data_IF_920172176430
#
_entry.id   IF_920172176430
#
_cell.length_a   1.000
_cell.length_b   1.000
_cell.length_c   1.000
_cell.angle_alpha   90.00
_cell.angle_beta   90.00
_cell.angle_gamma   90.00
#
_symmetry.space_group_name_H-M   'P 1'
#
loop_
_entity.id
_entity.type
_entity.pdbx_description
1 polymer ?
#
# COMPACT_ATOMS: atom_id res chain seq x y z
N UNK A 1 20.87 11.30 -7.23
CA UNK A 1 20.02 10.15 -7.82
C UNK A 1 19.19 9.56 -7.18
N UNK A 2 17.96 10.45 -7.11
CA UNK A 2 16.95 10.39 -6.78
C UNK A 2 15.98 8.84 -6.35
N UNK A 3 16.64 8.04 -5.58
CA UNK A 3 15.62 6.72 -5.59
C UNK A 3 14.25 7.31 -5.10
N UNK A 4 13.67 6.94 -6.64
CA UNK A 4 11.90 7.27 -6.36
C UNK A 4 11.57 6.35 -5.02
N UNK A 5 11.19 7.35 -4.28
CA UNK A 5 10.81 6.56 -2.76
C UNK A 5 9.72 5.62 -3.00
N UNK A 6 9.91 4.67 -2.62
CA UNK A 6 9.39 2.80 -3.13
C UNK A 6 7.76 2.64 -1.49
N UNK A 7 6.63 1.94 -2.20
CA UNK A 7 5.72 2.19 -1.32
C UNK A 7 6.44 1.15 0.17
N UNK A 8 7.03 0.38 -0.24
CA UNK A 8 8.12 -0.08 1.29
C UNK A 8 9.00 1.19 1.92
N UNK A 9 9.82 1.50 1.31
CA UNK A 9 10.00 2.94 1.92
C UNK A 9 9.38 4.01 2.47
N UNK A 10 8.12 4.52 1.96
CA UNK A 10 7.30 5.20 3.06
C UNK A 10 6.42 4.46 3.78
N UNK A 11 6.51 3.04 4.05
CA UNK A 11 5.56 2.01 5.25
C UNK A 11 6.86 1.99 6.26
N UNK A 12 8.23 1.95 5.60
CA UNK A 12 9.41 1.65 6.64
C UNK A 12 9.18 3.10 7.59
N UNK A 13 9.31 3.79 6.76
CA UNK A 13 9.27 5.37 7.35
C UNK A 13 8.32 6.10 8.33
N UNK A 14 7.26 5.26 8.16
CA UNK A 14 5.87 5.11 8.66
C UNK A 14 6.00 4.07 10.00
N UNK A 15 6.44 3.35 9.76
CA UNK A 15 7.31 2.20 11.18
C UNK A 15 7.98 3.43 12.12
N UNK A 16 8.95 3.99 11.61
CA UNK A 16 9.84 5.18 12.13
C UNK A 16 9.26 6.00 13.17
N UNK A 17 8.16 7.06 12.43
CA UNK A 17 7.86 7.88 12.59
C UNK A 17 6.72 7.24 13.83
N UNK A 18 6.37 6.11 13.94
CA UNK A 18 5.29 5.44 15.38
C UNK A 18 6.80 5.24 16.68
N UNK A 19 7.63 4.75 16.27
CA UNK A 19 8.67 4.93 17.56
C UNK A 19 9.30 6.35 17.98
N UNK A 20 9.58 7.36 16.91
CA UNK A 20 9.85 8.64 17.03
C UNK A 20 8.95 9.14 18.04
N UNK A 21 7.77 9.12 17.86
CA UNK A 21 6.50 9.97 18.64
C UNK A 21 6.12 9.62 19.92
N UNK A 22 6.21 8.06 19.33
CA UNK A 22 6.24 7.13 21.10
C UNK A 22 8.21 7.76 21.73
N UNK A 23 8.92 8.58 21.55
CA UNK A 23 9.86 9.20 22.36
C UNK A 23 10.28 9.85 22.11
N UNK A 24 9.50 10.81 21.67
CA UNK A 24 9.46 12.51 22.05
C UNK A 24 8.68 12.97 22.98
N UNK A 25 9.10 12.78 23.97
CA UNK A 25 8.37 13.58 25.09
C UNK A 25 7.30 14.63 24.84
N UNK A 26 5.64 14.77 24.91
CA UNK A 26 4.70 15.61 24.90
C UNK A 26 4.68 16.99 25.29
N UNK A 27 5.76 17.84 24.59
CA UNK A 27 5.52 18.63 24.34
C UNK A 27 5.98 19.43 22.41
N UNK A 28 4.72 19.93 22.59
CA UNK A 28 4.54 21.51 21.67
C UNK A 28 3.39 20.92 20.55
N UNK A 29 2.11 20.31 20.17
CA UNK A 29 1.99 20.02 18.95
C UNK A 29 1.32 21.13 18.29
N UNK A 30 2.11 22.06 17.38
CA UNK A 30 1.78 23.38 16.16
C UNK A 30 1.86 22.62 14.93
N UNK A 31 1.00 23.19 13.71
CA UNK A 31 1.36 22.85 12.87
C UNK A 31 2.79 22.70 12.16
N UNK A 32 3.83 24.04 12.73
CA UNK A 32 4.91 23.98 11.87
C UNK A 32 5.81 22.46 12.44
N UNK A 33 5.50 22.03 13.42
CA UNK A 33 6.50 20.61 14.90
C UNK A 33 6.39 19.23 13.17
N UNK A 34 4.52 19.07 13.07
CA UNK A 34 4.26 18.15 12.31
C UNK A 34 5.03 18.43 10.69
N UNK A 35 5.67 19.33 10.47
CA UNK A 35 6.28 19.25 8.69
C UNK A 35 7.82 18.94 9.37
N UNK A 36 8.36 19.50 10.44
CA UNK A 36 9.59 18.94 10.77
C UNK A 36 10.24 17.92 11.27
N UNK A 37 8.91 17.12 11.83
CA UNK A 37 8.89 15.70 12.37
C UNK A 37 9.13 14.77 11.32
N UNK A 38 8.11 15.37 10.41
CA UNK A 38 7.97 14.48 9.02
C UNK A 38 9.83 14.99 8.18
N UNK A 39 10.21 15.49 7.85
CA UNK A 39 11.78 16.00 7.42
C UNK A 39 12.63 15.21 8.30
N UNK A 40 12.34 14.91 10.16
CA UNK A 40 13.24 14.88 10.53
C UNK A 40 13.35 12.79 10.44
N UNK A 41 11.86 12.62 10.36
CA UNK A 41 11.75 10.77 10.24
C UNK A 41 12.22 10.62 8.47
N UNK A 42 11.85 11.50 7.99
CA UNK A 42 12.17 11.20 6.29
C UNK A 42 13.79 10.83 5.98
N UNK A 43 15.03 11.53 6.74
CA UNK A 43 16.31 12.08 7.23
C UNK A 43 15.92 10.73 7.77
N UNK A 44 16.22 9.97 9.19
CA UNK A 44 16.25 8.84 9.64
C UNK A 44 16.20 7.50 8.58
N UNK A 45 14.83 7.88 7.89
CA UNK A 45 14.63 6.36 7.21
C UNK A 45 15.48 6.46 5.95
N UNK A 46 15.75 8.13 5.60
CA UNK A 46 17.05 7.40 4.36
C UNK A 46 18.35 7.21 5.21
N UNK A 47 18.81 7.28 6.29
CA UNK A 47 20.15 7.08 6.71
C UNK A 47 20.04 5.15 6.72
N UNK A 48 18.97 4.66 7.34
CA UNK A 48 18.83 3.30 7.81
C UNK A 48 18.36 2.50 6.87
N UNK A 49 17.60 2.88 6.27
CA UNK A 49 17.27 2.20 4.49
C UNK A 49 18.56 1.53 3.83
N UNK A 50 19.31 1.89 3.65
CA UNK A 50 20.63 1.30 3.38
C UNK A 50 20.69 0.21 3.84
N UNK A 51 20.89 -0.05 5.54
CA UNK A 51 21.25 -0.99 5.90
C UNK A 51 20.31 -2.36 5.76
N UNK A 52 19.19 -1.93 5.03
CA UNK A 52 17.76 -3.06 5.41
C UNK A 52 18.66 -4.05 3.73
N UNK A 53 18.27 -5.04 3.84
CA UNK A 53 18.87 -6.25 2.78
C UNK A 53 17.54 -6.37 1.87
N UNK A 54 18.19 -6.28 0.58
CA UNK A 54 17.37 -6.25 -1.02
C UNK A 54 16.17 -6.82 -0.77
N UNK A 55 16.02 -8.56 -0.04
CA UNK A 55 14.83 -9.02 -0.05
C UNK A 55 13.83 -8.51 0.91
N UNK A 56 14.35 -7.42 1.95
CA UNK A 56 13.19 -6.68 3.18
C UNK A 56 13.02 -5.60 2.43
N UNK A 57 13.84 -4.80 1.53
CA UNK A 57 13.18 -3.45 0.86
C UNK A 57 12.35 -4.02 -0.48
N UNK A 58 12.11 -5.09 -0.93
CA UNK A 58 11.63 -5.84 -1.57
C UNK A 58 10.11 -6.23 -1.05
N UNK A 59 10.40 -6.50 0.64
CA UNK A 59 9.36 -7.30 1.11
C UNK A 59 7.65 -7.33 0.84
N UNK A 60 6.86 -8.02 0.17
CA UNK A 60 5.41 -7.95 0.22
C UNK A 60 5.08 -9.23 0.61
N UNK A 61 3.35 -9.50 0.63
CA UNK A 61 3.12 -10.44 0.91
C UNK A 61 3.31 -11.87 0.49
N UNK A 62 3.79 -11.84 -0.90
CA UNK A 62 4.17 -12.83 -1.92
C UNK A 62 5.73 -12.85 -1.62
N UNK A 63 6.38 -12.18 -1.31
CA UNK A 63 7.72 -12.12 -1.36
C UNK A 63 8.20 -12.25 0.69
N UNK A 64 7.04 -12.51 1.52
CA UNK A 64 7.65 -12.85 2.73
C UNK A 64 8.26 -13.99 3.21
N UNK A 65 8.58 -15.40 2.57
CA UNK A 65 9.28 -16.20 2.66
C UNK A 65 10.56 -16.47 2.88
N UNK A 66 10.63 -15.04 1.98
CA UNK A 66 12.39 -14.83 1.14
C UNK A 66 13.03 -13.94 2.10
N UNK A 67 11.90 -13.14 3.34
CA UNK A 67 12.97 -12.39 4.01
C UNK A 67 13.72 -12.69 4.86
N UNK A 68 14.48 -12.01 5.36
CA UNK A 68 15.53 -13.22 6.62
C UNK A 68 15.06 -12.75 7.81
N UNK A 69 15.26 -13.52 8.87
CA UNK A 69 14.88 -13.13 10.08
C UNK A 69 15.94 -12.09 10.67
N UNK A 70 15.05 -10.74 11.35
CA UNK A 70 15.47 -9.47 12.00
C UNK A 70 16.88 -9.71 12.05
N UNK A 71 17.12 -10.83 13.54
CA UNK A 71 18.03 -10.87 14.35
C UNK A 71 19.29 -11.49 13.20
N UNK A 72 18.88 -12.10 12.09
CA UNK A 72 20.06 -12.44 11.20
C UNK A 72 20.72 -10.87 10.61
N UNK A 73 20.09 -9.88 10.04
CA UNK A 73 20.47 -8.92 9.88
C UNK A 73 21.65 -7.62 10.79
N UNK A 74 22.55 -7.79 10.02
CA UNK A 74 23.75 -7.12 10.36
C UNK A 74 23.53 -5.76 11.00
N UNK A 75 23.15 -5.37 12.06
CA UNK A 75 22.76 -3.58 12.02
C UNK A 75 24.44 -3.29 12.53
N UNK A 76 25.30 -3.46 12.48
CA UNK A 76 26.66 -2.89 12.67
C UNK A 76 27.25 -1.87 11.49
N UNK A 77 26.32 -2.30 10.16
CA UNK A 77 26.52 -0.78 9.44
C UNK A 77 25.77 -0.08 9.13
N UNK A 78 24.62 0.45 10.14
CA UNK A 78 23.79 1.51 10.13
C UNK A 78 24.40 2.35 10.33
N UNK A 79 24.37 3.75 9.69
CA UNK A 79 25.10 5.03 9.61
C UNK A 79 25.07 5.79 10.90
N UNK A 80 25.97 5.92 11.39
CA UNK A 80 26.78 6.80 12.81
C UNK A 80 25.79 7.81 12.78
N UNK A 81 25.17 8.69 11.40
CA UNK A 81 24.63 9.72 11.24
C UNK A 81 22.82 9.56 12.23
N UNK A 82 22.38 7.99 11.72
CA UNK A 82 20.91 7.24 12.36
C UNK A 82 21.35 7.29 13.87
N UNK A 83 21.85 6.96 14.55
CA UNK A 83 22.85 6.26 15.51
C UNK A 83 22.29 8.20 16.72
N UNK A 84 23.27 8.83 15.89
CA UNK A 84 23.55 10.15 16.69
C UNK A 84 22.83 11.01 16.56
N UNK A 85 21.80 10.97 15.53
CA UNK A 85 20.31 11.48 15.59
C UNK A 85 19.05 11.26 16.68
N UNK A 86 19.06 9.89 16.55
CA UNK A 86 18.68 9.16 18.09
C UNK A 86 18.76 9.71 19.45
N UNK A 87 19.94 9.72 19.65
CA UNK A 87 21.02 9.91 21.08
C UNK A 87 20.62 12.13 21.19
N UNK A 88 21.12 12.61 19.71
CA UNK A 88 20.48 13.92 19.75
C UNK A 88 19.25 14.52 20.49
N UNK A 89 18.08 13.99 19.55
CA UNK A 89 16.97 13.96 20.13
C UNK A 89 16.21 13.09 21.42
N UNK A 90 16.78 12.71 22.22
CA UNK A 90 16.73 12.07 23.45
C UNK A 90 15.99 10.70 23.52
N UNK A 91 15.65 10.31 21.81
CA UNK A 91 14.92 8.54 21.85
C UNK A 91 15.69 7.49 22.02
N UNK A 92 17.10 7.93 22.34
CA UNK A 92 17.40 6.33 22.95
C UNK A 92 18.65 7.24 23.85
N UNK A 93 19.40 6.20 24.44
CA UNK A 93 20.50 6.84 25.49
C UNK A 93 21.88 5.93 24.73
N UNK A 94 22.11 5.29 24.66
CA UNK A 94 23.20 5.04 23.88
C UNK A 94 22.85 3.84 22.28
N UNK A 95 24.43 3.30 21.50
CA UNK A 95 24.02 2.94 20.45
C UNK A 95 23.64 0.96 20.37
N UNK A 96 23.48 0.64 21.22
CA UNK A 96 22.79 -0.22 21.51
C UNK A 96 21.30 -0.21 21.78
N UNK A 97 20.89 0.65 22.15
CA UNK A 97 19.77 1.19 22.53
C UNK A 97 18.96 1.11 21.06
N UNK A 98 20.08 1.83 20.15
CA UNK A 98 19.78 2.02 18.31
C UNK A 98 19.01 1.30 18.20
N UNK A 99 20.27 -0.35 18.52
CA UNK A 99 20.20 -1.38 17.68
C UNK A 99 18.66 -2.03 18.04
N UNK A 100 18.35 -2.23 19.35
CA UNK A 100 17.47 -2.93 19.47
C UNK A 100 16.19 -2.08 19.42
N UNK A 101 16.25 -0.86 19.02
CA UNK A 101 15.15 0.03 18.43
C UNK A 101 15.17 -0.39 16.71
N UNK A 102 15.83 0.07 16.38
CA UNK A 102 16.26 -0.58 14.84
C UNK A 102 15.45 -1.89 14.95
N UNK A 103 16.24 -2.71 15.36
CA UNK A 103 15.54 -4.21 15.17
C UNK A 103 14.02 -4.51 15.26
N UNK A 104 13.22 -3.46 16.25
CA UNK A 104 11.90 -3.14 16.43
C UNK A 104 11.22 -2.73 15.30
N UNK A 105 11.83 -1.89 15.05
CA UNK A 105 11.38 -1.09 13.72
C UNK A 105 11.43 -1.57 12.81
N UNK A 106 12.40 -2.85 12.43
CA UNK A 106 12.20 -3.63 11.22
C UNK A 106 11.23 -5.00 11.48
N UNK A 107 11.12 -5.16 12.51
CA UNK A 107 10.09 -6.67 12.81
C UNK A 107 8.77 -6.18 12.75
N UNK A 108 8.40 -5.05 13.16
CA UNK A 108 7.06 -4.40 12.85
C UNK A 108 6.61 -3.85 11.23
N UNK A 109 8.50 -3.72 10.76
CA UNK A 109 7.93 -3.20 8.83
C UNK A 109 7.54 -4.18 8.39
N UNK A 110 8.44 -5.42 8.43
CA UNK A 110 8.23 -6.71 7.85
C UNK A 110 6.88 -7.33 8.32
N UNK A 111 6.34 -7.46 9.14
CA UNK A 111 4.79 -7.73 9.75
C UNK A 111 3.75 -6.84 8.96
N UNK A 112 3.92 -5.70 8.47
CA UNK A 112 3.05 -4.75 7.86
C UNK A 112 3.39 -5.32 6.10
N UNK A 113 4.42 -5.38 6.12
CA UNK A 113 5.21 -5.47 4.69
C UNK A 113 4.08 -6.75 3.70
N UNK A 114 4.79 -7.80 5.09
CA UNK A 114 4.17 -8.91 4.50
C UNK A 114 3.00 -9.55 4.71
N UNK A 115 2.12 -8.58 5.44
CA UNK A 115 0.28 -8.43 6.11
C UNK A 115 -0.42 -9.29 4.72
N UNK A 116 -1.41 -10.36 4.90
CA UNK A 116 -1.79 -10.85 4.23
C UNK A 116 -2.95 -9.51 3.20
N UNK A 117 -3.06 -9.32 1.92
CA UNK A 117 -4.05 -8.59 1.64
C UNK A 117 -5.72 -8.49 1.79
N UNK A 118 -6.19 -7.26 2.48
CA UNK A 118 -7.31 -7.29 2.57
C UNK A 118 -8.49 -8.41 2.55
N UNK A 119 -9.15 -9.04 3.48
CA UNK A 119 -10.63 -9.79 3.06
C UNK A 119 -11.11 -8.88 1.80
N UNK A 120 -11.22 -9.17 0.64
CA UNK A 120 -11.78 -8.39 -0.24
C UNK A 120 -13.11 -8.06 -0.35
N UNK A 121 -14.13 -8.89 0.41
CA UNK A 121 -15.41 -8.83 0.88
C UNK A 121 -15.38 -7.35 2.07
N UNK A 122 -14.52 -7.59 2.74
CA UNK A 122 -14.86 -6.48 3.76
C UNK A 122 -14.51 -4.64 3.29
N UNK A 123 -13.58 -4.35 2.33
CA UNK A 123 -13.80 -3.55 1.43
C UNK A 123 -14.92 -2.37 0.62
N UNK A 124 -16.04 -3.38 1.35
CA UNK A 124 -16.92 -2.26 0.89
C UNK A 124 -17.35 -1.18 0.81
N UNK A 125 -17.35 -0.41 0.10
CA UNK A 125 -17.60 1.06 0.29
C UNK A 125 -19.32 1.35 -0.04
N UNK A 126 -19.46 2.30 0.14
CA UNK A 126 -20.53 2.93 0.21
C UNK A 126 -20.83 3.57 -1.30
N UNK A 127 -20.10 3.72 -2.46
CA UNK A 127 -20.51 4.61 -3.26
C UNK A 127 -19.38 3.72 -4.64
N UNK A 128 -20.26 3.43 -5.96
CA UNK A 128 -19.26 2.69 -6.74
C UNK A 128 -18.41 3.44 -6.91
N UNK A 129 -16.99 2.46 -7.30
CA UNK A 129 -15.77 2.94 -7.38
C UNK A 129 -15.75 3.48 -8.74
N UNK A 130 -16.53 3.32 -9.42
CA UNK A 130 -16.84 4.02 -11.17
C UNK A 130 -17.52 4.96 -11.17
N UNK A 131 -18.63 5.25 -11.13
CA UNK A 131 -19.30 6.77 -10.73
C UNK A 131 -19.76 7.40 -9.75
N UNK A 132 -19.15 7.32 -8.71
CA UNK A 132 -19.15 7.68 -7.47
C UNK A 132 -20.61 8.10 -7.29
N UNK A 133 -21.77 6.87 -6.96
CA UNK A 133 -23.20 6.69 -7.41
C UNK A 133 -23.45 6.20 -5.63
N UNK A 134 -24.16 6.70 -4.65
CA UNK A 134 -24.34 5.97 -3.69
C UNK A 134 -25.37 5.14 -4.39
N UNK A 135 -25.37 4.01 -4.73
CA UNK A 135 -26.77 2.77 -4.85
C UNK A 135 -26.14 1.79 -4.51
N UNK A 136 -27.00 0.86 -4.94
CA UNK A 136 -27.12 -0.92 -4.57
C UNK A 136 -25.69 -1.63 -5.41
N UNK A 137 -24.44 -1.60 -4.96
CA UNK A 137 -23.39 -2.18 -5.50
C UNK A 137 -23.35 -3.93 -5.48
N UNK A 138 -22.45 -4.17 -6.33
CA UNK A 138 -22.75 -5.66 -6.68
C UNK A 138 -21.04 -6.01 -6.56
N UNK A 139 -20.77 -6.85 -6.10
CA UNK A 139 -19.40 -7.72 -5.91
C UNK A 139 -18.94 -7.72 -7.32
N UNK A 140 -17.21 -7.12 -7.97
CA UNK A 140 -16.93 -7.30 -8.95
C UNK A 140 -15.48 -7.92 -8.83
N UNK A 141 -15.13 -8.78 -9.87
CA UNK A 141 -14.14 -9.38 -9.43
C UNK A 141 -12.90 -8.75 -10.68
N UNK A 142 -11.49 -7.95 -10.34
CA UNK A 142 -10.78 -7.22 -11.04
C UNK A 142 -10.21 -8.01 -12.26
N UNK A 143 -9.81 -9.55 -11.48
CA UNK A 143 -9.10 -10.40 -12.67
C UNK A 143 -10.49 -11.31 -12.55
N UNK A 144 -10.95 -11.49 -13.65
CA UNK A 144 -12.03 -12.33 -13.69
C UNK A 144 -11.93 -14.02 -13.05
N UNK A 145 -12.38 -14.52 -12.41
CA UNK A 145 -12.33 -15.90 -12.26
C UNK A 145 -12.09 -16.90 -12.89
N UNK A 146 -12.76 -16.75 -14.20
CA UNK A 146 -12.43 -17.63 -15.10
C UNK A 146 -10.99 -17.69 -16.00
N UNK A 147 -10.33 -16.80 -15.74
CA UNK A 147 -9.10 -16.63 -16.42
C UNK A 147 -7.90 -17.01 -15.06
N UNK A 148 -8.38 -17.11 -14.01
CA UNK A 148 -7.31 -17.29 -12.68
C UNK A 148 -6.44 -18.33 -12.80
N UNK A 149 -6.67 -19.53 -13.15
CA UNK A 149 -5.85 -20.75 -13.20
C UNK A 149 -4.21 -20.44 -14.72
N UNK A 150 -5.10 -19.35 -15.50
CA UNK A 150 -4.04 -18.83 -16.32
C UNK A 150 -3.27 -17.83 -16.18
N UNK A 151 -3.88 -16.70 -15.66
CA UNK A 151 -2.81 -15.54 -14.32
C UNK A 151 -1.84 -16.34 -13.98
N UNK A 152 -2.34 -17.23 -12.98
CA UNK A 152 -1.14 -17.81 -12.04
C UNK A 152 0.15 -18.99 -12.76
N UNK A 153 -0.58 -19.46 -13.76
CA UNK A 153 0.17 -19.98 -15.03
C UNK A 153 1.27 -19.53 -15.37
N UNK A 154 0.71 -18.51 -15.89
CA UNK A 154 1.40 -17.06 -16.81
C UNK A 154 1.93 -16.03 -16.02
N UNK A 155 2.18 -16.61 -14.68
CA UNK A 155 2.85 -15.44 -13.93
C UNK A 155 2.39 -13.92 -14.13
N UNK A 156 1.02 -13.44 -14.09
CA UNK A 156 0.58 -12.55 -14.75
C UNK A 156 0.57 -11.63 -13.49
N UNK A 157 0.31 -11.98 -12.53
CA UNK A 157 -0.31 -11.18 -11.16
C UNK A 157 0.70 -12.37 -10.10
N UNK A 158 0.74 -11.93 -9.01
CA UNK A 158 0.74 -13.34 -7.72
C UNK A 158 -0.77 -13.30 -7.20
N UNK A 159 -0.15 -14.35 -6.12
CA UNK A 159 -1.71 -14.72 -6.04
C UNK A 159 -2.43 -14.24 -5.26
N UNK A 160 -1.99 -13.28 -4.01
CA UNK A 160 -2.71 -12.23 -3.49
C UNK A 160 -3.48 -11.14 -3.81
N UNK A 161 -3.46 -11.66 -5.72
CA UNK A 161 -4.13 -10.17 -6.10
C UNK A 161 -5.02 -11.21 -7.06
N UNK A 162 -5.33 -11.79 -7.23
CA UNK A 162 -6.27 -12.77 -7.86
C UNK A 162 -7.78 -12.82 -7.59
N UNK A 163 -8.26 -12.09 -6.36
CA UNK A 163 -9.20 -11.99 -5.82
C UNK A 163 -9.17 -10.54 -5.13
N UNK A 164 -8.82 -10.09 -5.67
CA UNK A 164 -8.95 -8.47 -5.89
C UNK A 164 -10.26 -8.28 -6.66
N UNK A 165 -11.30 -6.89 -5.65
CA UNK A 165 -12.55 -6.68 -6.06
C UNK A 165 -12.84 -5.21 -6.61
N UNK A 166 -13.51 -4.59 -7.45
CA UNK A 166 -14.50 -3.98 -7.06
C UNK A 166 -16.16 -3.75 -7.12
N UNK A 167 -16.12 -2.78 -5.77
CA UNK A 167 -18.00 -2.66 -5.52
C UNK A 167 -18.16 -1.33 -6.83
N UNK A 168 -18.88 -2.20 -7.40
CA UNK A 168 -19.57 -1.82 -8.53
C UNK A 168 -21.34 -1.99 -9.02
N UNK A 169 -22.11 -0.32 -9.03
CA UNK A 169 -23.29 -0.67 -9.39
C UNK A 169 -23.46 -1.61 -10.88
N UNK A 170 -25.02 -2.12 -10.88
CA UNK A 170 -25.01 -3.08 -11.63
C UNK A 170 -24.60 -2.19 -13.12
N UNK A 171 -25.49 -1.04 -13.76
CA UNK A 171 -24.83 -0.43 -14.97
C UNK A 171 -23.51 -0.84 -14.98
N UNK A 172 -22.18 0.08 -14.10
CA UNK A 172 -21.18 0.27 -14.50
C UNK A 172 -20.77 -1.65 -14.57
N UNK A 173 -21.01 -2.20 -13.34
CA UNK A 173 -20.29 -4.01 -13.75
C UNK A 173 -20.77 -4.05 -15.19
N UNK A 174 -21.67 -4.02 -15.50
CA UNK A 174 -22.27 -4.60 -17.08
C UNK A 174 -21.08 -3.77 -17.98
N UNK A 175 -20.62 -2.84 -17.83
CA UNK A 175 -19.72 -1.74 -18.75
C UNK A 175 -18.56 -2.61 -18.82
N UNK A 176 -17.73 -2.67 -17.57
CA UNK A 176 -16.40 -2.93 -17.16
C UNK A 176 -16.45 -4.51 -18.22
N UNK A 177 -17.68 -5.55 -18.66
CA UNK A 177 -17.79 -6.76 -19.01
C UNK A 177 -17.82 -6.74 -20.75
N UNK A 178 -18.16 -5.44 -20.98
CA UNK A 178 -18.20 -4.78 -22.35
C UNK A 178 -17.39 -4.33 -23.34
N UNK A 179 -16.64 -3.46 -22.22
CA UNK A 179 -15.02 -2.43 -22.55
C UNK A 179 -13.75 -3.28 -23.22
N UNK A 180 -13.84 -5.00 -22.56
CA UNK A 180 -12.94 -5.58 -23.05
C UNK A 180 -13.15 -6.90 -22.53
N UNK A 181 -12.29 -7.57 -23.12
CA UNK A 181 -12.23 -9.43 -22.84
C UNK A 181 -12.11 -9.85 -21.37
N UNK A 182 -12.15 -10.84 -21.23
CA UNK A 182 -11.57 -11.56 -19.76
C UNK A 182 -10.29 -11.36 -19.59
N UNK A 183 -9.62 -11.69 -20.69
CA UNK A 183 -7.78 -11.66 -20.70
C UNK A 183 -7.88 -10.21 -20.56
N UNK A 184 -8.10 -9.76 -21.62
CA UNK A 184 -7.39 -7.94 -21.19
C UNK A 184 -7.53 -7.23 -20.15
N UNK A 185 -8.82 -7.53 -19.61
CA UNK A 185 -9.46 -7.17 -18.25
C UNK A 185 -8.06 -7.64 -16.97
N UNK A 186 -7.96 -9.07 -17.12
CA UNK A 186 -6.37 -9.68 -16.49
C UNK A 186 -5.49 -9.50 -16.37
N UNK A 187 -5.11 -8.43 -17.89
CA UNK A 187 -3.49 -7.90 -18.64
C UNK A 187 -3.84 -6.67 -18.11
N UNK A 188 -4.49 -5.63 -18.43
CA UNK A 188 -4.25 -4.53 -18.46
C UNK A 188 -5.16 -3.39 -17.88
N UNK A 189 -6.12 -4.05 -17.22
CA UNK A 189 -7.22 -3.18 -16.55
C UNK A 189 -7.54 -3.95 -15.31
N UNK A 190 -6.84 -4.44 -14.39
CA UNK A 190 -6.61 -5.01 -13.36
C UNK A 190 -7.09 -4.83 -11.94
N UNK A 191 -7.02 -2.96 -12.05
CA UNK A 191 -7.21 -2.30 -11.07
C UNK A 191 -8.39 -1.13 -11.56
N UNK A 192 -9.15 -0.65 -10.21
CA UNK A 192 -10.08 0.46 -10.46
C UNK A 192 -9.43 1.24 -11.36
N UNK A 193 -8.28 1.84 -10.83
CA UNK A 193 -7.27 3.26 -11.72
C UNK A 193 -7.01 2.75 -13.12
N UNK A 194 -6.44 1.15 -13.62
CA UNK A 194 -6.17 1.14 -14.52
C UNK A 194 -7.65 1.29 -15.56
N UNK A 195 -8.66 0.87 -14.70
CA UNK A 195 -10.27 0.97 -15.30
C UNK A 195 -10.79 2.59 -15.82
N UNK A 196 -10.34 3.41 -14.72
CA UNK A 196 -10.58 4.58 -14.94
C UNK A 196 -9.95 5.13 -15.87
N UNK A 197 -8.53 4.91 -16.16
CA UNK A 197 -7.67 5.37 -17.07
C UNK A 197 -8.05 5.11 -18.86
N UNK A 198 -9.12 4.41 -19.13
CA UNK A 198 -9.72 4.06 -20.21
C UNK A 198 -11.09 5.01 -20.49
N UNK A 199 -10.59 5.58 -21.56
CA UNK A 199 -11.39 6.96 -22.60
C UNK A 199 -12.89 6.17 -22.63
N UNK A 200 -13.24 5.24 -22.72
CA UNK A 200 -14.24 4.35 -22.70
C UNK A 200 -15.39 4.73 -21.50
N UNK A 201 -14.58 4.03 -20.51
CA UNK A 201 -14.63 3.99 -19.19
C UNK A 201 -14.71 5.03 -18.40
N UNK A 202 -13.76 6.63 -18.86
CA UNK A 202 -14.21 7.80 -18.54
C UNK A 202 -15.77 8.31 -19.37
N UNK A 203 -15.27 7.92 -20.27
CA UNK A 203 -16.93 8.60 -20.71
C UNK A 203 -18.32 7.97 -19.99
N UNK A 204 -18.15 6.72 -19.84
CA UNK A 204 -19.36 6.34 -19.25
C UNK A 204 -19.50 6.78 -17.91
N UNK A 205 -18.51 6.80 -17.24
CA UNK A 205 -18.52 7.24 -16.04
C UNK A 205 -19.28 8.84 -15.69
N UNK A 206 -18.62 9.63 -16.53
CA UNK A 206 -19.16 10.95 -16.87
C UNK A 206 -20.55 10.82 -16.79
N UNK A 207 -21.56 10.11 -17.57
CA UNK A 207 -22.64 9.62 -18.16
C UNK A 207 -23.26 8.51 -16.95
N UNK A 208 -22.57 8.08 -16.02
CA UNK A 208 -23.71 7.05 -15.44
C UNK A 208 -23.32 7.99 -14.15
N UNK A 209 -22.55 8.85 -13.95
CA UNK A 209 -22.88 9.73 -12.88
C UNK A 209 -23.88 10.38 -12.60
N UNK A 210 -24.11 10.98 -13.51
CA UNK A 210 -26.00 11.89 -13.76
C UNK A 210 -27.21 11.06 -13.59
N UNK A 211 -27.28 9.54 -13.61
CA UNK A 211 -28.31 9.15 -14.04
C UNK A 211 -28.84 8.98 -12.56
N UNK A 212 -29.91 8.76 -12.49
CA UNK A 212 -30.55 9.11 -11.24
C UNK A 212 -30.97 7.17 -10.94
N UNK A 213 -31.32 6.79 -9.38
CA UNK A 213 -31.42 5.79 -9.46
C UNK A 213 -32.99 5.61 -8.97
N UNK A 214 -33.68 4.23 -9.04
CA UNK A 214 -35.16 4.58 -8.39
C UNK A 214 -36.30 4.84 -8.96
N UNK A 215 -35.95 5.40 -10.27
CA UNK A 215 -36.78 6.19 -11.67
C UNK A 215 -37.39 4.71 -12.35
N UNK A 216 -38.34 4.27 -11.81
CA UNK A 216 -38.73 3.16 -12.81
C UNK A 216 -39.58 3.87 -14.17
N UNK A 217 -38.62 3.87 -15.68
CA UNK A 217 -39.44 4.18 -16.86
C UNK A 217 -40.34 2.78 -16.87
N UNK A 218 -41.45 3.69 -16.97
CA UNK A 218 -42.96 3.39 -17.59
C UNK A 218 -42.48 3.02 -19.40
#
# INVERSE_FOLDING_TARGET
>A
MDEAQTPQFFLFKDTIARYALSGISDQQADQEEGSELDEFVSYLASEAWPTVPTAAQDATYDTRDKVPEIDQIALESTSFAFIDSLISYGIIEDADDAYKLFRRILDDYREQACAPPPVWSSTRTTECEICAREVPLTYHHLIPRAVHAKVLKQAWHPESMINSVAWLCRPCHTMVHKVASTEKLAREFYTVELLLGREDIQKWQKYAAKQRHGVRHR
#
